data_IF_406503216484
#
_entry.id   IF_406503216484
#
_cell.length_a   1.000
_cell.length_b   1.000
_cell.length_c   1.000
_cell.angle_alpha   90.00
_cell.angle_beta   90.00
_cell.angle_gamma   90.00
#
_symmetry.space_group_name_H-M   'P 1'
#
loop_
_entity.id
_entity.type
_entity.pdbx_description
1 polymer ?
#
# COMPACT_ATOMS: atom_id res chain seq x y z
N UNK A 1 -13.52 -78.43 -0.36
CA UNK A 1 -13.77 -78.07 0.57
C UNK A 1 -12.39 -77.29 1.04
N UNK A 2 -11.63 -76.18 0.56
CA UNK A 2 -10.44 -75.50 0.77
C UNK A 2 -10.47 -74.60 1.54
N UNK A 3 -10.42 -74.09 2.76
CA UNK A 3 -10.62 -73.00 3.27
C UNK A 3 -9.41 -72.00 3.40
N UNK A 4 -9.51 -70.79 2.41
CA UNK A 4 -8.14 -70.07 2.16
C UNK A 4 -8.16 -69.11 3.16
N UNK A 5 -7.17 -68.73 3.97
CA UNK A 5 -6.73 -67.53 5.08
C UNK A 5 -6.48 -66.66 4.00
N UNK A 6 -7.11 -65.56 4.87
CA UNK A 6 -6.67 -63.97 4.24
C UNK A 6 -6.01 -63.42 5.18
N UNK A 7 -4.31 -62.73 4.90
CA UNK A 7 -3.67 -62.37 5.91
C UNK A 7 -3.87 -60.76 5.40
N UNK A 8 -4.37 -60.28 7.02
CA UNK A 8 -4.33 -58.52 6.86
C UNK A 8 -3.73 -58.07 7.15
N UNK A 9 -2.58 -57.46 6.12
CA UNK A 9 -1.62 -56.77 6.46
C UNK A 9 -2.05 -55.44 7.11
N UNK A 10 -1.77 -55.25 8.24
CA UNK A 10 -1.83 -53.86 9.15
C UNK A 10 -0.67 -52.63 8.52
N UNK A 11 -0.49 -51.99 7.80
CA UNK A 11 0.09 -50.70 7.73
C UNK A 11 -0.15 -49.48 8.71
N UNK A 12 1.21 -49.65 10.00
CA UNK A 12 0.96 -48.45 10.80
C UNK A 12 1.45 -47.23 10.20
N UNK A 13 0.75 -46.58 9.85
CA UNK A 13 1.45 -44.98 9.50
C UNK A 13 2.12 -44.54 10.76
N UNK A 14 3.19 -44.28 10.99
CA UNK A 14 3.79 -43.21 11.67
C UNK A 14 3.86 -42.11 11.58
N UNK A 15 2.60 -41.28 11.88
CA UNK A 15 2.38 -39.74 12.35
C UNK A 15 3.50 -39.40 13.13
N UNK A 16 4.56 -39.24 12.44
CA UNK A 16 5.61 -37.76 12.75
C UNK A 16 4.93 -36.67 12.82
N UNK A 17 4.44 -36.33 14.40
CA UNK A 17 4.22 -35.48 14.77
C UNK A 17 4.79 -34.16 15.25
N UNK A 18 5.10 -33.40 13.99
CA UNK A 18 6.23 -31.80 14.20
C UNK A 18 5.78 -31.29 15.43
N UNK A 19 5.88 -30.98 16.08
CA UNK A 19 5.68 -30.30 17.25
C UNK A 19 6.44 -29.38 17.10
N UNK A 20 5.98 -28.27 16.50
CA UNK A 20 6.23 -26.76 16.26
C UNK A 20 6.57 -26.31 17.97
N UNK A 21 7.79 -26.06 18.52
CA UNK A 21 7.90 -25.30 19.65
C UNK A 21 7.27 -24.23 19.31
N UNK A 22 7.30 -23.24 20.51
CA UNK A 22 6.87 -21.36 20.40
C UNK A 22 8.01 -20.69 19.60
N UNK A 23 7.32 -20.33 19.08
CA UNK A 23 8.15 -19.12 18.23
C UNK A 23 9.18 -18.04 18.81
N UNK A 24 10.47 -18.86 18.79
CA UNK A 24 11.41 -17.41 19.79
C UNK A 24 11.29 -16.38 19.24
N UNK A 25 11.11 -15.25 20.33
CA UNK A 25 11.08 -14.12 19.65
C UNK A 25 11.98 -13.49 19.53
N UNK A 26 12.05 -12.63 18.41
CA UNK A 26 13.34 -12.50 17.35
C UNK A 26 14.26 -11.68 18.14
N UNK A 27 15.35 -11.71 18.44
CA UNK A 27 16.29 -10.62 18.78
C UNK A 27 16.35 -9.56 17.94
N UNK A 28 15.83 -8.12 18.67
CA UNK A 28 15.91 -7.37 17.74
C UNK A 28 17.48 -6.81 17.83
N UNK A 29 17.60 -6.15 16.63
CA UNK A 29 19.18 -4.84 16.72
C UNK A 29 18.82 -3.54 16.23
N UNK A 30 19.68 -2.46 17.25
CA UNK A 30 19.40 -1.37 16.75
C UNK A 30 20.07 -1.04 15.18
N UNK A 31 19.33 -0.76 14.43
CA UNK A 31 19.69 -0.59 12.80
C UNK A 31 20.30 0.83 12.71
N UNK A 32 20.40 1.74 13.56
CA UNK A 32 20.59 2.78 12.95
C UNK A 32 20.13 4.21 12.73
N UNK A 33 18.85 3.41 11.97
CA UNK A 33 17.63 4.81 11.17
C UNK A 33 16.73 5.15 12.61
N UNK A 34 16.64 6.19 12.26
CA UNK A 34 16.06 7.12 13.84
C UNK A 34 14.76 7.10 13.08
N UNK A 35 13.84 7.69 13.56
CA UNK A 35 12.58 8.39 13.48
C UNK A 35 12.24 9.05 15.14
N UNK A 36 12.50 10.63 14.62
CA UNK A 36 12.70 11.40 15.56
C UNK A 36 14.20 11.27 16.16
N UNK A 37 14.02 11.37 18.07
CA UNK A 37 15.07 10.49 18.55
C UNK A 37 15.15 8.86 18.75
N UNK A 38 14.10 8.35 18.40
CA UNK A 38 13.94 7.02 18.41
C UNK A 38 15.03 5.68 17.36
N UNK A 39 16.05 5.28 18.05
CA UNK A 39 16.87 4.44 17.02
C UNK A 39 15.71 3.18 17.18
N UNK A 40 15.58 2.90 15.74
CA UNK A 40 14.54 1.46 15.39
C UNK A 40 15.70 0.08 15.43
N UNK A 41 14.71 -1.13 15.54
CA UNK A 41 15.68 -2.36 15.92
C UNK A 41 14.87 -2.84 14.73
N UNK A 42 15.79 -3.73 14.50
CA UNK A 42 14.89 -5.00 13.93
C UNK A 42 15.40 -6.12 13.76
N UNK A 43 14.55 -7.03 13.41
CA UNK A 43 14.93 -8.82 13.45
C UNK A 43 16.19 -9.04 12.22
N UNK A 44 15.93 -8.41 11.49
CA UNK A 44 17.05 -9.23 10.52
C UNK A 44 17.84 -7.56 10.15
N UNK A 45 19.48 -7.57 9.81
CA UNK A 45 19.47 -6.05 9.37
C UNK A 45 21.03 -6.58 7.97
N UNK A 46 20.35 -6.09 6.66
CA UNK A 46 21.45 -6.27 5.29
C UNK A 46 21.63 -8.12 5.52
N UNK A 47 20.47 -9.24 5.47
CA UNK A 47 20.66 -10.20 5.64
C UNK A 47 20.82 -10.87 4.00
N UNK A 48 20.97 -10.19 2.98
CA UNK A 48 21.53 -10.58 1.05
C UNK A 48 19.85 -11.76 1.34
N UNK A 49 19.83 -11.88 0.83
CA UNK A 49 18.85 -12.93 0.44
C UNK A 49 17.89 -13.59 1.68
N UNK A 50 16.48 -13.57 1.75
CA UNK A 50 15.65 -13.99 2.74
C UNK A 50 14.41 -14.63 1.78
N UNK A 51 14.31 -16.01 3.06
CA UNK A 51 13.25 -16.74 2.37
C UNK A 51 12.74 -17.36 3.91
N UNK A 52 11.42 -18.07 3.61
CA UNK A 52 10.81 -18.78 5.07
C UNK A 52 10.26 -17.50 5.93
N UNK A 53 9.99 -18.09 7.19
CA UNK A 53 9.70 -17.27 7.93
C UNK A 53 10.18 -16.18 8.43
N UNK A 54 9.73 -15.35 8.52
CA UNK A 54 10.01 -14.03 9.71
C UNK A 54 9.40 -13.12 10.62
N UNK A 55 9.54 -13.85 11.75
CA UNK A 55 8.59 -13.50 13.03
C UNK A 55 8.97 -12.36 13.63
N UNK A 56 8.78 -10.78 13.46
CA UNK A 56 9.56 -9.59 14.03
C UNK A 56 9.10 -9.69 15.23
N UNK A 57 8.07 -10.34 15.90
CA UNK A 57 7.15 -9.57 16.82
C UNK A 57 8.53 -9.43 18.12
N UNK A 58 7.87 -7.63 18.64
CA UNK A 58 8.86 -6.95 19.55
C UNK A 58 9.65 -6.45 18.75
N UNK A 59 10.14 -6.59 17.74
CA UNK A 59 10.85 -5.83 17.17
C UNK A 59 9.85 -4.37 15.87
N UNK A 60 10.93 -3.51 16.01
CA UNK A 60 10.00 -2.31 14.83
C UNK A 60 10.04 -2.36 13.28
N UNK A 61 10.74 -3.26 12.87
CA UNK A 61 11.44 -3.69 11.76
C UNK A 61 11.47 -5.34 11.78
N UNK A 62 11.22 -6.01 10.52
CA UNK A 62 11.05 -7.36 9.94
C UNK A 62 12.47 -7.24 9.58
N UNK A 63 12.60 -6.86 8.30
CA UNK A 63 13.70 -7.06 7.80
C UNK A 63 14.16 -5.85 7.32
N UNK A 64 15.30 -4.88 7.65
CA UNK A 64 16.14 -3.81 7.49
C UNK A 64 17.08 -3.89 5.96
N UNK A 65 17.09 -3.13 5.15
CA UNK A 65 18.33 -3.11 4.06
C UNK A 65 18.71 -1.30 3.85
N UNK A 66 20.30 -1.23 4.25
CA UNK A 66 20.40 -0.24 4.08
C UNK A 66 21.88 -0.18 3.23
N UNK A 67 22.37 1.01 2.90
CA UNK A 67 23.63 1.17 2.10
C UNK A 67 24.94 0.35 2.25
N UNK A 68 24.69 0.47 3.80
CA UNK A 68 26.27 -0.88 4.19
C UNK A 68 26.44 -2.38 3.83
N UNK A 69 25.36 -2.62 3.26
CA UNK A 69 24.87 -4.22 2.59
C UNK A 69 25.00 -3.89 1.38
N UNK A 70 24.83 -4.89 0.69
CA UNK A 70 25.01 -5.16 -0.73
C UNK A 70 23.28 -5.23 -1.29
N UNK A 71 22.35 -5.20 -0.62
CA UNK A 71 20.99 -5.08 -1.20
C UNK A 71 20.63 -6.80 -0.42
N UNK A 72 19.47 -6.97 -1.72
CA UNK A 72 19.43 -8.91 -2.14
C UNK A 72 17.92 -8.87 -2.07
N UNK A 73 17.20 -10.22 -1.68
CA UNK A 73 15.88 -10.44 -2.12
C UNK A 73 15.02 -10.81 -1.03
N UNK A 74 14.53 -10.40 -1.20
CA UNK A 74 13.20 -11.17 -0.27
C UNK A 74 12.19 -12.10 -1.07
N UNK A 75 12.25 -13.29 -1.08
CA UNK A 75 11.21 -14.13 -1.98
C UNK A 75 10.52 -15.44 -1.34
N UNK A 76 9.53 -15.19 -1.63
CA UNK A 76 8.99 -16.84 -0.77
C UNK A 76 9.02 -16.56 0.57
N UNK A 77 8.94 -15.56 1.30
CA UNK A 77 8.94 -15.03 2.58
C UNK A 77 7.50 -15.07 2.90
N UNK A 78 7.53 -15.41 4.59
CA UNK A 78 6.69 -14.64 5.49
C UNK A 78 7.01 -13.70 6.33
N UNK A 79 6.59 -12.45 6.31
CA UNK A 79 7.38 -11.26 7.30
C UNK A 79 6.06 -10.71 8.22
N UNK A 80 6.40 -11.05 9.11
CA UNK A 80 5.01 -10.33 10.49
C UNK A 80 5.54 -9.79 11.53
N UNK A 81 4.37 -9.42 12.35
CA UNK A 81 4.66 -9.17 13.97
C UNK A 81 5.25 -7.38 14.20
N UNK A 82 6.10 -7.08 13.04
CA UNK A 82 6.87 -5.56 13.15
C UNK A 82 5.40 -4.60 13.65
N UNK A 83 6.09 -3.50 14.64
CA UNK A 83 5.10 -2.34 14.58
C UNK A 83 5.12 -1.38 13.46
N UNK A 84 6.50 -1.20 13.26
CA UNK A 84 6.85 0.08 12.17
C UNK A 84 6.69 -0.45 10.84
N UNK A 85 7.59 -1.39 10.35
CA UNK A 85 7.63 -2.08 9.05
C UNK A 85 8.24 -3.28 8.77
N UNK A 86 7.37 -4.13 7.87
CA UNK A 86 7.71 -5.36 7.68
C UNK A 86 8.82 -5.30 6.54
N UNK A 87 9.05 -5.00 5.66
CA UNK A 87 10.53 -5.44 5.10
C UNK A 87 10.66 -3.29 4.75
N UNK A 88 11.74 -2.97 5.06
CA UNK A 88 12.68 -1.54 5.16
C UNK A 88 13.69 -1.06 4.44
N UNK A 89 13.76 -0.71 3.46
CA UNK A 89 14.67 -0.26 2.13
C UNK A 89 14.85 0.85 2.56
N UNK A 90 16.35 1.66 3.14
CA UNK A 90 16.58 2.76 3.53
C UNK A 90 17.94 2.93 2.69
N UNK A 91 17.59 3.72 1.49
CA UNK A 91 18.51 4.22 0.81
C UNK A 91 19.31 5.65 1.29
N UNK A 92 19.02 5.88 2.26
CA UNK A 92 19.26 8.05 3.07
C UNK A 92 20.81 7.72 2.66
N UNK A 93 21.41 7.05 3.27
CA UNK A 93 23.10 6.60 3.35
C UNK A 93 23.58 6.63 2.03
N UNK A 94 23.34 6.15 0.97
CA UNK A 94 23.39 5.58 0.04
C UNK A 94 23.02 4.83 -1.10
N UNK A 95 23.12 4.27 -1.82
CA UNK A 95 22.84 3.34 -3.25
C UNK A 95 22.48 1.87 -2.37
N UNK A 96 21.15 1.72 -2.40
CA UNK A 96 20.94 0.12 -1.89
C UNK A 96 19.74 -0.44 -3.02
N UNK A 97 19.53 -1.74 -3.52
CA UNK A 97 18.64 -2.11 -4.32
C UNK A 97 18.23 -3.56 -3.84
N UNK A 98 16.68 -3.52 -3.36
CA UNK A 98 16.01 -4.92 -2.78
C UNK A 98 15.03 -5.21 -3.65
N UNK A 99 14.61 -6.36 -3.88
CA UNK A 99 13.06 -6.89 -4.43
C UNK A 99 12.26 -7.94 -3.67
N UNK A 100 11.68 -7.63 -3.22
CA UNK A 100 10.82 -7.99 -2.85
C UNK A 100 9.12 -9.18 -3.40
N UNK A 101 9.50 -10.17 -3.28
CA UNK A 101 8.56 -11.28 -4.39
C UNK A 101 7.99 -12.02 -3.95
N UNK A 102 6.63 -12.73 -4.31
CA UNK A 102 6.14 -13.81 -3.70
C UNK A 102 6.00 -14.42 -2.26
N UNK A 103 5.87 -13.03 -1.57
CA UNK A 103 5.76 -13.11 -0.23
C UNK A 103 4.46 -12.47 0.46
N UNK A 104 4.76 -12.99 1.49
CA UNK A 104 3.74 -12.31 2.42
C UNK A 104 4.33 -11.84 3.67
N UNK A 105 3.46 -10.01 3.64
CA UNK A 105 3.99 -8.91 4.83
C UNK A 105 2.71 -9.12 5.38
N UNK A 106 2.47 -9.38 6.93
CA UNK A 106 1.49 -9.14 7.55
C UNK A 106 1.41 -8.90 9.13
N UNK A 107 0.28 -8.37 9.84
CA UNK A 107 0.65 -8.04 10.78
C UNK A 107 1.57 -7.26 11.39
N UNK A 108 1.15 -5.86 10.46
CA UNK A 108 2.23 -5.00 11.17
C UNK A 108 2.01 -3.58 11.20
N UNK A 109 2.05 -3.41 12.56
CA UNK A 109 1.81 -2.18 13.10
C UNK A 109 1.49 -2.44 14.83
N UNK A 110 0.89 -1.27 15.74
CA UNK A 110 0.53 -1.68 17.07
C UNK A 110 -0.40 -2.86 17.08
N UNK A 111 -0.01 -3.64 18.31
CA UNK A 111 -1.24 -4.64 18.61
C UNK A 111 -1.75 -4.35 20.25
N UNK A 112 -3.04 -3.93 19.85
CA UNK A 112 -3.75 -3.86 18.70
C UNK A 112 -3.86 -2.51 17.65
N UNK A 113 -4.14 -2.74 16.42
CA UNK A 113 -4.03 -1.85 15.66
C UNK A 113 -4.63 -0.33 16.17
N UNK A 114 -4.05 0.74 16.10
CA UNK A 114 -4.55 1.88 16.79
C UNK A 114 -4.43 3.36 15.58
N UNK A 115 -4.53 4.37 16.33
CA UNK A 115 -4.23 5.70 15.04
C UNK A 115 -2.95 5.81 14.98
N UNK A 116 -1.68 5.27 15.26
CA UNK A 116 -0.59 5.81 15.13
C UNK A 116 0.03 5.90 13.75
N UNK A 117 0.60 6.83 13.04
CA UNK A 117 0.68 7.05 11.75
C UNK A 117 2.32 6.04 11.25
N UNK A 118 2.33 4.97 11.94
CA UNK A 118 3.41 3.70 11.18
C UNK A 118 2.59 2.66 10.99
N UNK A 119 3.48 1.51 10.80
CA UNK A 119 2.93 0.15 10.28
C UNK A 119 2.73 0.50 8.81
N UNK A 120 3.89 -0.31 8.52
CA UNK A 120 3.85 0.12 6.77
C UNK A 120 4.67 -1.20 6.83
N UNK A 121 3.68 -2.16 5.33
CA UNK A 121 4.52 -3.62 5.45
C UNK A 121 5.31 -3.42 4.78
N UNK A 122 5.58 -3.01 3.72
CA UNK A 122 6.73 -2.90 2.43
C UNK A 122 7.05 -1.26 2.50
N UNK A 123 8.22 -0.46 3.00
CA UNK A 123 8.70 0.91 2.69
C UNK A 123 10.09 0.98 2.10
N UNK A 124 10.07 1.55 0.78
CA UNK A 124 11.60 2.08 0.54
C UNK A 124 11.37 3.39 0.96
N UNK A 125 12.48 4.10 0.89
CA UNK A 125 13.00 5.66 0.94
C UNK A 125 14.59 5.79 1.05
N UNK A 126 14.08 7.16 0.11
CA UNK A 126 15.74 7.50 -0.40
C UNK A 126 15.44 9.07 -0.03
N UNK A 127 15.79 9.86 1.25
CA UNK A 127 15.52 11.28 1.29
C UNK A 127 16.81 12.20 1.11
N UNK A 128 17.68 11.67 1.06
CA UNK A 128 19.15 12.74 1.18
C UNK A 128 19.41 12.96 -0.24
N UNK A 129 19.85 14.17 -0.53
CA UNK A 129 20.41 14.45 -1.90
C UNK A 129 21.59 13.42 -2.88
N UNK A 130 22.05 12.19 -2.25
CA UNK A 130 22.67 11.24 -2.67
C UNK A 130 22.29 9.40 -2.34
N UNK A 131 21.24 10.00 -1.46
CA UNK A 131 20.33 8.68 -1.37
C UNK A 131 19.66 7.82 -2.57
N UNK A 132 19.80 6.27 -2.76
CA UNK A 132 19.02 5.97 -3.70
C UNK A 132 18.33 4.30 -3.34
N UNK A 133 17.24 4.36 -2.96
CA UNK A 133 16.48 2.96 -2.79
C UNK A 133 15.68 2.41 -4.02
N UNK A 134 16.34 0.95 -4.59
CA UNK A 134 15.57 0.68 -5.90
C UNK A 134 14.98 -0.39 -5.59
N UNK A 135 14.32 -0.71 -6.34
CA UNK A 135 13.99 -2.66 -6.41
C UNK A 135 12.61 -2.83 -7.15
N UNK A 136 12.40 -3.86 -7.21
CA UNK A 136 10.80 -4.44 -7.50
C UNK A 136 9.89 -5.26 -5.90
N UNK A 137 8.34 -4.79 -6.28
CA UNK A 137 7.62 -5.38 -5.41
C UNK A 137 6.93 -6.19 -6.43
N UNK A 138 6.38 -7.31 -6.25
CA UNK A 138 5.79 -8.06 -7.16
C UNK A 138 4.98 -9.91 -6.61
N UNK A 139 4.16 -9.74 -6.76
CA UNK A 139 3.80 -11.06 -6.99
C UNK A 139 3.33 -11.33 -5.17
N UNK A 140 3.42 -10.35 -4.33
CA UNK A 140 3.20 -10.06 -3.00
C UNK A 140 1.72 -10.05 -2.48
N UNK A 141 1.62 -10.81 -1.16
CA UNK A 141 0.13 -10.80 -0.37
C UNK A 141 0.90 -9.77 0.54
N UNK A 142 -0.12 -8.46 0.80
CA UNK A 142 0.40 -7.67 1.75
C UNK A 142 -1.23 -7.48 2.41
N UNK A 143 -1.44 -7.44 3.68
CA UNK A 143 -2.42 -7.64 4.56
C UNK A 143 -2.44 -7.15 5.98
N UNK A 144 -3.62 -6.93 6.59
CA UNK A 144 -3.14 -6.29 8.21
C UNK A 144 -2.30 -5.50 8.24
N UNK A 145 -1.78 -4.61 7.55
CA UNK A 145 -1.25 -3.65 8.23
C UNK A 145 -1.86 -2.24 8.84
N UNK A 146 -1.30 -1.11 9.44
CA UNK A 146 -1.97 -0.35 10.15
C UNK A 146 -2.04 0.67 9.64
N UNK A 147 -1.12 1.68 8.55
CA UNK A 147 -1.27 2.46 7.54
C UNK A 147 -0.92 2.92 6.51
N UNK A 148 -0.07 1.38 5.68
CA UNK A 148 0.48 1.10 4.71
C UNK A 148 0.75 -0.21 4.05
N UNK A 149 0.33 -0.17 3.35
CA UNK A 149 0.57 -1.91 2.56
C UNK A 149 2.21 -1.34 1.64
N UNK A 150 1.94 -0.51 0.94
CA UNK A 150 3.52 -0.70 0.25
C UNK A 150 3.61 0.51 0.16
N UNK A 151 4.64 1.57 0.39
CA UNK A 151 5.41 2.80 0.64
C UNK A 151 6.65 3.27 -0.32
N UNK A 152 6.53 3.68 -1.02
CA UNK A 152 7.95 4.10 -1.85
C UNK A 152 7.91 5.90 -1.43
N UNK A 153 8.98 6.74 -0.78
CA UNK A 153 9.21 7.76 -0.28
C UNK A 153 10.45 8.51 -0.74
N UNK A 154 10.23 9.87 -1.36
CA UNK A 154 11.14 10.52 -1.22
C UNK A 154 12.15 10.43 -3.05
N UNK A 155 12.77 11.35 -3.56
CA UNK A 155 13.03 11.50 -4.50
C UNK A 155 13.97 10.65 -5.09
N UNK A 156 14.97 10.00 -4.19
CA UNK A 156 15.86 9.18 -4.36
C UNK A 156 15.58 7.82 -4.16
N UNK A 157 13.91 7.84 -3.80
CA UNK A 157 13.38 5.92 -4.11
C UNK A 157 12.67 6.14 -5.64
N UNK A 158 13.00 4.80 -5.95
CA UNK A 158 12.68 4.55 -7.06
C UNK A 158 12.15 2.55 -7.25
N UNK A 159 10.50 2.42 -7.31
CA UNK A 159 10.08 1.11 -7.40
C UNK A 159 9.52 0.81 -8.29
N UNK A 160 9.42 -0.05 -8.98
CA UNK A 160 8.62 -1.28 -9.71
C UNK A 160 7.52 -2.08 -8.91
N UNK A 161 5.98 -1.88 -9.19
CA UNK A 161 5.28 -2.38 -8.05
C UNK A 161 4.39 -3.06 -9.23
N UNK A 162 4.21 -4.33 -8.94
CA UNK A 162 3.38 -5.05 -9.63
C UNK A 162 2.91 -6.45 -9.38
N UNK A 163 1.54 -6.91 -9.62
CA UNK A 163 0.70 -7.77 -9.39
C UNK A 163 0.83 -8.41 -8.55
N UNK A 164 0.86 -7.26 -7.18
CA UNK A 164 0.69 -7.67 -5.80
C UNK A 164 -0.66 -7.87 -5.34
N UNK A 165 -1.38 -8.01 -4.29
CA UNK A 165 -2.19 -8.65 -4.01
C UNK A 165 -2.13 -7.29 -2.45
N UNK A 166 -2.80 -6.08 -2.17
CA UNK A 166 -3.18 -5.20 -1.03
C UNK A 166 -4.47 -5.35 -0.51
N UNK A 167 -4.27 -6.12 0.98
CA UNK A 167 -5.61 -5.74 1.53
C UNK A 167 -5.46 -4.76 2.73
N UNK A 168 -6.55 -3.74 2.79
CA UNK A 168 -6.57 -3.70 3.73
C UNK A 168 -7.55 -4.00 4.47
N UNK A 169 -7.71 -3.27 6.11
CA UNK A 169 -8.62 -3.84 7.01
C UNK A 169 -10.27 -3.41 6.76
N UNK A 170 -10.91 -2.73 5.41
CA UNK A 170 -12.12 -2.91 5.48
C UNK A 170 -12.47 -1.20 6.18
N UNK A 171 -13.44 -0.84 6.49
CA UNK A 171 -13.95 0.70 6.98
C UNK A 171 -13.26 0.44 8.90
N UNK A 172 -12.48 0.97 8.78
CA UNK A 172 -11.85 1.43 10.14
C UNK A 172 -12.22 2.74 10.64
N UNK A 173 -12.53 3.19 12.08
CA UNK A 173 -12.57 4.59 12.51
C UNK A 173 -11.03 5.44 12.98
N UNK A 174 -9.94 4.72 13.23
CA UNK A 174 -8.93 5.24 13.80
C UNK A 174 -7.55 5.62 13.15
N UNK A 175 -7.67 5.38 11.83
CA UNK A 175 -6.89 5.56 10.62
C UNK A 175 -7.24 5.20 9.37
N UNK A 176 -6.50 6.57 8.32
CA UNK A 176 -7.01 6.53 7.21
C UNK A 176 -5.84 5.28 6.31
N UNK A 177 -5.95 4.30 5.68
CA UNK A 177 -5.43 3.59 5.47
C UNK A 177 -4.96 3.85 3.87
N UNK A 178 -3.45 3.25 3.70
CA UNK A 178 -3.34 3.25 2.10
C UNK A 178 -2.77 2.24 1.35
N UNK A 179 -3.42 1.88 0.38
CA UNK A 179 -2.69 0.18 0.52
C UNK A 179 -1.40 0.02 -0.23
N UNK A 180 -1.36 1.27 -1.83
CA UNK A 180 -0.32 1.43 -2.09
C UNK A 180 0.30 3.23 -2.42
N UNK A 181 1.45 3.66 -2.04
CA UNK A 181 1.44 5.26 -2.01
C UNK A 181 2.71 5.00 -2.36
N UNK A 182 3.48 6.15 -3.33
CA UNK A 182 4.82 6.61 -3.86
C UNK A 182 4.19 7.91 -3.91
N UNK A 183 5.31 8.26 -3.23
CA UNK A 183 5.18 9.71 -2.32
C UNK A 183 6.53 10.88 -2.56
N UNK A 184 6.73 11.95 -2.14
CA UNK A 184 7.41 13.50 -1.96
C UNK A 184 8.12 12.91 -2.96
N UNK A 185 8.07 13.18 -4.17
CA UNK A 185 8.89 12.97 -5.34
C UNK A 185 9.60 11.60 -5.62
N UNK A 186 9.45 10.56 -5.00
CA UNK A 186 9.84 9.00 -5.33
C UNK A 186 9.36 8.99 -6.98
N UNK A 187 9.95 7.82 -7.47
CA UNK A 187 9.30 7.36 -9.13
C UNK A 187 9.10 5.89 -9.07
N UNK A 188 8.94 5.51 -9.98
CA UNK A 188 7.86 4.12 -10.79
C UNK A 188 6.95 4.17 -11.13
N UNK A 189 6.21 2.89 -10.91
CA UNK A 189 4.95 2.56 -11.87
C UNK A 189 4.13 1.60 -10.96
N UNK A 190 2.74 1.70 -10.91
CA UNK A 190 1.92 0.76 -10.25
C UNK A 190 1.24 -0.28 -11.31
N UNK A 191 1.59 -1.56 -11.54
CA UNK A 191 0.86 -1.92 -12.09
C UNK A 191 0.35 -3.73 -12.06
N UNK A 192 -1.03 -3.61 -12.29
CA UNK A 192 -1.77 -4.96 -12.31
C UNK A 192 -1.74 -5.70 -11.04
N UNK A 193 -1.67 -4.44 -9.88
CA UNK A 193 -2.44 -4.72 -8.56
C UNK A 193 -3.63 -4.96 -8.58
N UNK A 194 -4.22 -5.92 -7.55
CA UNK A 194 -5.37 -5.93 -6.50
C UNK A 194 -5.21 -5.17 -5.42
N UNK A 195 -5.90 -3.76 -5.04
CA UNK A 195 -5.94 -3.13 -4.21
C UNK A 195 -7.10 -2.86 -3.07
N UNK A 196 -7.64 -3.32 -2.42
CA UNK A 196 -8.79 -3.27 -1.58
C UNK A 196 -9.26 -2.92 -0.06
N UNK A 197 -9.78 -2.62 0.44
CA UNK A 197 -9.98 -3.03 1.92
C UNK A 197 -9.74 -1.75 2.46
N UNK A 198 -9.27 -0.14 1.54
CA UNK A 198 -8.62 0.95 2.03
C UNK A 198 -9.95 2.01 2.40
N UNK A 199 -10.83 1.98 3.46
CA UNK A 199 -11.61 2.95 3.44
C UNK A 199 -11.63 3.46 5.22
N UNK A 200 -11.95 4.88 5.19
CA UNK A 200 -12.03 5.25 6.56
C UNK A 200 -13.11 5.59 7.05
N UNK A 201 -13.93 5.19 8.20
CA UNK A 201 -15.02 5.65 8.93
C UNK A 201 -15.11 6.92 9.55
N UNK A 202 -13.85 6.90 10.55
CA UNK A 202 -13.78 7.78 11.20
C UNK A 202 -14.27 9.57 10.71
N UNK A 203 -14.57 10.71 11.77
CA UNK A 203 -14.92 11.44 11.76
C UNK A 203 -14.36 13.23 12.02
N UNK A 204 -12.46 12.47 11.22
CA UNK A 204 -11.84 13.81 11.32
C UNK A 204 -11.53 14.10 10.07
N UNK A 205 -12.36 13.97 8.50
CA UNK A 205 -12.53 14.19 7.29
C UNK A 205 -11.34 13.76 6.69
N UNK A 206 -10.37 12.91 6.97
CA UNK A 206 -9.75 11.93 6.37
C UNK A 206 -10.35 11.24 5.17
N UNK A 207 -9.84 10.72 4.08
CA UNK A 207 -10.30 9.89 3.38
C UNK A 207 -8.97 8.88 3.29
N UNK A 208 -9.22 7.64 3.31
CA UNK A 208 -8.20 6.55 2.50
C UNK A 208 -7.96 6.56 1.14
N UNK A 209 -6.97 5.61 0.61
CA UNK A 209 -6.78 5.44 -1.01
C UNK A 209 -6.38 4.01 -0.83
N UNK A 210 -6.70 3.34 -2.06
CA UNK A 210 -6.31 2.03 -2.97
C UNK A 210 -4.76 2.47 -3.56
N UNK A 211 -4.67 3.33 -4.33
CA UNK A 211 -3.62 4.08 -4.59
C UNK A 211 -3.33 5.00 -4.42
N UNK A 212 -2.53 6.23 -3.62
CA UNK A 212 -1.95 7.37 -3.16
C UNK A 212 -0.85 7.55 -3.96
N UNK A 213 -0.84 8.66 -4.82
CA UNK A 213 0.84 9.47 -5.12
C UNK A 213 0.27 10.36 -5.08
N UNK A 214 1.59 11.23 -4.09
CA UNK A 214 1.48 12.03 -2.56
C UNK A 214 2.55 13.19 -3.21
N UNK A 215 2.20 14.27 -3.10
CA UNK A 215 3.33 16.02 -3.18
C UNK A 215 3.12 16.86 -2.80
N UNK A 216 3.61 17.64 -2.95
CA UNK A 216 3.18 19.26 -2.94
C UNK A 216 3.00 19.67 -1.42
N UNK A 217 2.03 20.51 -1.02
CA UNK A 217 1.84 20.85 0.15
C UNK A 217 3.67 21.10 0.71
N UNK A 218 4.50 22.12 0.35
CA UNK A 218 5.71 22.55 0.17
C UNK A 218 7.12 21.70 0.26
N UNK A 219 6.21 20.11 -0.18
CA UNK A 219 7.21 18.66 -0.37
C UNK A 219 7.35 18.44 -2.05
N UNK A 220 8.43 17.80 -1.80
CA UNK A 220 8.32 17.20 -3.75
C UNK A 220 7.28 17.00 -4.45
N UNK A 221 7.05 17.35 -5.71
CA UNK A 221 6.21 16.97 -6.28
C UNK A 221 6.50 15.51 -6.94
N UNK A 222 5.55 14.58 -7.19
CA UNK A 222 5.57 13.04 -7.26
C UNK A 222 4.94 13.15 -9.03
N UNK A 223 6.01 12.79 -9.89
CA UNK A 223 5.47 13.25 -10.94
C UNK A 223 5.81 12.03 -11.97
N UNK A 224 5.05 11.70 -13.20
CA UNK A 224 5.01 10.71 -14.31
C UNK A 224 5.07 9.34 -13.72
N UNK A 225 4.21 9.43 -12.78
CA UNK A 225 4.12 7.91 -12.10
C UNK A 225 2.82 7.40 -13.00
N UNK A 226 3.18 5.71 -13.17
CA UNK A 226 2.33 5.11 -14.28
C UNK A 226 1.29 4.31 -13.46
N UNK A 227 0.09 4.42 -13.53
CA UNK A 227 -0.87 3.38 -12.77
C UNK A 227 -1.73 3.03 -13.59
N UNK A 228 -1.58 1.49 -14.11
CA UNK A 228 -1.73 0.85 -15.09
C UNK A 228 -2.52 -0.77 -14.84
N UNK A 229 -3.59 -0.79 -15.23
CA UNK A 229 -4.59 -2.06 -15.23
C UNK A 229 -4.10 -2.47 -13.88
N UNK A 230 -4.76 -1.61 -12.68
CA UNK A 230 -5.06 -2.23 -11.22
C UNK A 230 -6.01 -2.60 -11.61
N UNK A 231 -6.54 -3.34 -10.36
CA UNK A 231 -8.15 -3.68 -9.93
C UNK A 231 -7.93 -3.32 -8.43
N UNK A 232 -8.94 -2.38 -8.30
CA UNK A 232 -9.25 -1.82 -7.08
C UNK A 232 -10.76 -1.90 -6.21
N UNK A 233 -11.11 -1.89 -5.28
CA UNK A 233 -11.81 -2.38 -4.82
C UNK A 233 -12.37 -3.47 -5.06
N UNK A 234 -13.79 -4.61 -4.91
CA UNK A 234 -14.50 -5.18 -5.47
C UNK A 234 -16.40 -4.91 -5.35
N UNK A 235 -16.99 -5.75 -5.68
CA UNK A 235 -18.48 -5.70 -4.94
C UNK A 235 -18.66 -5.70 -3.95
N UNK A 236 -17.91 -6.79 -2.95
CA UNK A 236 -18.19 -6.67 -1.13
C UNK A 236 -18.54 -5.10 -0.65
N UNK A 237 -18.57 -4.80 0.18
CA UNK A 237 -18.54 -3.30 0.95
C UNK A 237 -17.22 -3.37 1.62
N UNK A 238 -16.77 -4.81 2.06
CA UNK A 238 -15.99 -4.56 2.75
C UNK A 238 -14.32 -4.07 2.04
N UNK A 239 -14.58 -4.65 0.92
CA UNK A 239 -13.54 -4.33 0.15
C UNK A 239 -13.34 -2.98 -1.25
N UNK A 240 -14.23 -2.61 -0.56
CA UNK A 240 -14.20 -0.61 -0.96
C UNK A 240 -12.96 -0.05 -0.22
N UNK A 241 -12.18 0.89 -1.40
CA UNK A 241 -11.33 2.20 -0.94
C UNK A 241 -12.22 3.58 -1.32
N UNK A 242 -12.39 4.23 -0.28
CA UNK A 242 -12.24 5.64 -0.03
C UNK A 242 -12.07 6.75 -1.51
N UNK A 243 -11.09 6.02 -1.74
CA UNK A 243 -10.52 6.81 -3.21
C UNK A 243 -10.03 5.63 -3.90
N UNK A 244 -10.47 5.32 -5.44
CA UNK A 244 -9.72 4.15 -6.23
C UNK A 244 -8.33 4.39 -6.24
N UNK A 245 -7.69 6.02 -6.91
CA UNK A 245 -6.74 6.93 -7.30
C UNK A 245 -6.93 7.93 -6.93
N UNK A 246 -5.91 8.33 -5.65
CA UNK A 246 -5.54 9.93 -5.65
C UNK A 246 -4.53 10.00 -6.05
N UNK A 247 -4.09 11.22 -6.96
CA UNK A 247 -3.27 11.81 -7.56
C UNK A 247 -3.27 13.02 -6.81
N UNK A 248 -2.65 13.14 -5.60
CA UNK A 248 -2.65 14.39 -4.82
C UNK A 248 -1.01 15.05 -4.98
N UNK A 249 -1.22 16.20 -5.59
CA UNK A 249 -0.13 16.41 -5.67
C UNK A 249 -0.75 18.38 -5.96
N UNK A 250 -1.06 18.74 -4.64
CA UNK A 250 -1.51 20.10 -4.66
C UNK A 250 0.03 20.90 -4.75
N UNK A 251 -0.72 23.04 -4.74
CA UNK A 251 0.64 23.51 -4.83
C UNK A 251 0.97 24.07 -3.11
N UNK A 252 2.18 24.21 -3.03
CA UNK A 252 2.58 24.83 -2.01
C UNK A 252 1.63 24.65 -0.57
N UNK A 253 1.00 26.08 -0.81
CA UNK A 253 -0.17 26.02 0.08
C UNK A 253 -1.44 25.39 0.08
N UNK A 254 -1.43 24.14 -0.20
CA UNK A 254 -2.34 22.94 -0.02
C UNK A 254 -3.77 23.72 -1.48
N UNK A 255 -3.60 24.71 -1.66
CA UNK A 255 -4.96 25.13 -1.73
C UNK A 255 -5.42 24.54 -3.48
N UNK A 256 -4.29 24.73 -4.62
CA UNK A 256 -4.51 24.19 -5.97
C UNK A 256 -4.01 23.41 -6.65
N UNK A 257 -3.71 23.91 -7.85
CA UNK A 257 -3.28 22.47 -8.42
C UNK A 257 -1.46 23.43 -8.44
N UNK A 258 -0.35 22.41 -8.60
CA UNK A 258 0.38 22.90 -8.67
C UNK A 258 1.18 23.89 -9.91
N UNK A 259 2.28 24.49 -10.01
CA UNK A 259 2.63 25.67 -10.95
C UNK A 259 3.43 24.64 -11.68
N UNK A 260 3.83 23.35 -11.73
CA UNK A 260 4.52 22.48 -12.46
C UNK A 260 3.87 20.86 -12.72
N UNK A 261 3.65 20.91 -14.16
CA UNK A 261 3.03 19.52 -14.76
C UNK A 261 3.46 18.07 -13.71
N UNK A 262 2.62 17.59 -13.49
CA UNK A 262 2.74 16.06 -12.71
C UNK A 262 2.72 15.40 -13.66
N UNK A 263 2.25 15.18 -14.75
CA UNK A 263 2.60 14.52 -16.10
C UNK A 263 2.36 12.75 -15.43
N UNK A 264 1.30 12.72 -14.57
CA UNK A 264 0.85 11.48 -13.98
C UNK A 264 -0.30 10.33 -14.64
N UNK A 265 -0.28 9.23 -14.77
CA UNK A 265 -0.96 8.47 -15.90
C UNK A 265 -1.69 7.50 -15.43
N UNK A 266 -3.50 7.37 -15.14
CA UNK A 266 -4.50 6.11 -15.15
C UNK A 266 -4.86 5.64 -16.10
N UNK A 267 -4.32 4.34 -16.30
CA UNK A 267 -4.84 4.04 -17.85
C UNK A 267 -5.35 2.23 -17.62
N UNK A 268 -6.29 2.18 -17.96
CA UNK A 268 -6.50 1.24 -18.28
C UNK A 268 -6.81 0.40 -16.80
N UNK A 269 -7.40 0.59 -15.64
CA UNK A 269 -7.59 0.67 -14.45
C UNK A 269 -9.05 -0.10 -14.27
N UNK A 270 -9.40 -1.01 -13.66
CA UNK A 270 -11.00 -1.12 -12.77
C UNK A 270 -10.96 -0.67 -11.33
N UNK A 271 -11.79 0.14 -11.40
CA UNK A 271 -12.23 0.62 -10.50
C UNK A 271 -13.89 0.24 -9.72
N UNK A 272 -13.55 -0.73 -8.53
CA UNK A 272 -15.10 -0.96 -7.99
C UNK A 272 -15.22 -0.31 -6.79
N UNK A 273 -16.79 0.49 -6.57
CA UNK A 273 -17.19 0.65 -4.75
C UNK A 273 -18.48 0.47 -4.52
N UNK A 274 -19.40 -0.68 -4.02
CA UNK A 274 -20.45 -0.83 -3.91
C UNK A 274 -21.12 -0.28 -2.81
N UNK A 275 -20.14 0.03 -1.26
CA UNK A 275 -20.57 0.38 -0.28
C UNK A 275 -20.54 1.93 -0.62
N UNK A 276 -21.23 2.88 -0.70
CA UNK A 276 -21.18 4.35 0.24
C UNK A 276 -22.09 4.68 1.33
N UNK A 277 -22.30 4.06 2.29
CA UNK A 277 -23.28 4.90 3.15
C UNK A 277 -22.00 4.51 4.44
N UNK A 278 -20.94 3.99 4.71
CA UNK A 278 -20.29 3.61 5.88
C UNK A 278 -18.93 3.70 5.32
N UNK A 279 -18.19 4.53 4.74
CA UNK A 279 -17.00 4.68 4.15
C UNK A 279 -16.57 6.22 4.06
N UNK A 280 -15.66 6.30 4.43
CA UNK A 280 -15.01 7.96 4.57
C UNK A 280 -15.43 8.70 5.20
N UNK A 281 -15.83 8.66 6.07
CA UNK A 281 -16.93 9.66 7.24
C UNK A 281 -18.12 9.82 6.43
N UNK A 282 -18.63 9.42 5.63
CA UNK A 282 -20.28 9.81 4.28
C UNK A 282 -21.23 9.28 5.65
N UNK A 283 -20.42 9.15 7.03
CA UNK A 283 -22.32 9.45 8.65
C UNK A 283 -22.84 10.75 7.69
N UNK A 284 -24.00 10.66 7.99
CA UNK A 284 -24.78 11.92 7.83
C UNK A 284 -24.19 12.98 8.46
N UNK A 285 -23.67 14.02 8.14
CA UNK A 285 -23.03 15.39 8.92
C UNK A 285 -21.57 15.32 9.28
N UNK A 286 -20.63 14.73 8.30
CA UNK A 286 -19.18 14.41 9.09
C UNK A 286 -18.69 14.53 8.01
N UNK A 287 -18.66 14.99 6.15
CA UNK A 287 -18.27 15.03 5.53
C UNK A 287 -17.16 14.06 4.87
N UNK A 288 -17.53 13.05 4.37
CA UNK A 288 -17.51 12.11 3.76
C UNK A 288 -16.63 12.11 2.45
N UNK A 289 -15.48 12.01 1.51
CA UNK A 289 -15.20 12.22 0.51
C UNK A 289 -15.08 10.69 -0.22
N UNK A 290 -15.60 10.41 -1.25
CA UNK A 290 -15.26 9.54 -1.99
C UNK A 290 -14.73 9.55 -3.47
N UNK A 291 -13.92 8.89 -4.14
CA UNK A 291 -13.91 8.89 -5.49
C UNK A 291 -13.32 7.92 -6.47
N UNK A 292 -13.63 7.44 -7.47
CA UNK A 292 -13.30 6.31 -8.13
C UNK A 292 -11.31 6.92 -8.54
N UNK A 293 -11.57 8.00 -9.21
CA UNK A 293 -10.21 8.98 -9.32
C UNK A 293 -10.24 10.24 -8.66
N UNK A 294 -9.77 11.33 -7.67
CA UNK A 294 -9.40 12.02 -7.88
C UNK A 294 -8.10 12.63 -8.02
N UNK A 295 -8.02 13.79 -9.10
CA UNK A 295 -6.71 14.60 -9.00
C UNK A 295 -6.57 16.16 -8.55
N UNK A 296 -5.47 15.95 -8.72
CA UNK A 296 -5.53 17.49 -7.82
C UNK A 296 -3.60 17.94 -8.70
N UNK A 297 -3.70 17.38 -9.76
CA UNK A 297 -2.19 17.70 -11.01
C UNK A 297 -2.67 18.40 -11.72
N UNK A 298 -1.41 18.27 -12.17
CA UNK A 298 -1.79 18.96 -13.61
C UNK A 298 -0.91 18.46 -14.82
N UNK A 299 -1.60 18.30 -16.20
CA UNK A 299 -1.03 17.67 -17.23
C UNK A 299 -1.40 15.98 -17.22
N UNK A 300 -2.15 15.56 -16.11
CA UNK A 300 -2.32 14.13 -15.92
C UNK A 300 -3.68 13.08 -16.92
N UNK A 301 -3.21 11.94 -17.20
CA UNK A 301 -4.08 11.50 -18.06
C UNK A 301 -4.73 10.47 -17.73
N UNK A 302 -6.02 10.39 -17.43
CA UNK A 302 -6.89 9.61 -17.07
C UNK A 302 -7.64 9.03 -17.59
N UNK A 303 -7.38 7.61 -18.52
CA UNK A 303 -7.79 7.04 -19.71
C UNK A 303 -8.12 5.71 -19.92
N UNK A 304 -9.49 5.64 -20.43
CA UNK A 304 -9.52 3.76 -20.72
C UNK A 304 -10.08 3.31 -19.44
N UNK A 305 -10.05 4.12 -18.38
CA UNK A 305 -10.68 3.09 -16.78
C UNK A 305 -11.84 2.77 -16.86
N UNK A 306 -12.14 1.27 -16.30
CA UNK A 306 -13.61 0.98 -15.84
C UNK A 306 -13.85 1.81 -14.42
N UNK A 307 -14.60 2.32 -14.04
CA UNK A 307 -15.13 2.71 -12.55
C UNK A 307 -16.46 2.50 -12.82
N UNK A 308 -16.93 1.34 -11.74
CA UNK A 308 -18.01 1.22 -11.06
C UNK A 308 -18.27 1.23 -10.06
N UNK A 309 -19.45 1.82 -9.76
CA UNK A 309 -19.80 1.99 -7.99
C UNK A 309 -21.18 2.54 -8.00
N UNK A 310 -21.89 2.13 -7.41
CA UNK A 310 -23.16 2.11 -6.00
C UNK A 310 -23.43 4.24 -6.08
N UNK A 311 -23.69 5.26 -6.91
CA UNK A 311 -23.97 6.40 -6.81
C UNK A 311 -22.66 7.25 -7.10
N UNK A 312 -21.73 6.74 -7.90
CA UNK A 312 -20.86 7.30 -8.62
C UNK A 312 -21.56 7.78 -9.52
N UNK A 313 -21.27 9.80 -10.00
CA UNK A 313 -22.03 10.43 -10.84
C UNK A 313 -21.29 10.53 -11.73
N UNK A 314 -21.76 10.29 -12.97
CA UNK A 314 -20.43 10.35 -14.59
C UNK A 314 -19.62 11.58 -14.40
N UNK A 315 -19.86 12.95 -13.99
CA UNK A 315 -19.74 13.77 -14.48
C UNK A 315 -18.50 14.08 -13.53
N UNK A 316 -17.31 15.24 -13.53
CA UNK A 316 -16.55 16.01 -12.74
C UNK A 316 -17.46 16.19 -11.54
N UNK A 317 -17.16 16.03 -10.45
CA UNK A 317 -17.88 16.58 -9.27
C UNK A 317 -16.92 17.68 -9.07
N UNK A 318 -17.51 18.69 -8.71
CA UNK A 318 -17.36 20.16 -7.89
C UNK A 318 -17.18 20.03 -6.85
N UNK A 319 -15.85 19.63 -6.16
CA UNK A 319 -16.09 19.59 -4.95
C UNK A 319 -15.82 20.56 -3.91
N UNK A 320 -17.02 21.37 -3.65
CA UNK A 320 -17.13 22.47 -2.63
C UNK A 320 -17.62 21.89 -1.50
N UNK A 321 -17.94 21.14 -0.90
CA UNK A 321 -18.20 20.34 -0.27
C UNK A 321 -17.97 18.73 -0.21
N UNK A 322 -17.44 18.58 0.98
CA UNK A 322 -16.55 17.31 1.54
C UNK A 322 -17.47 15.91 1.54
N UNK A 323 -18.66 15.97 1.09
CA UNK A 323 -19.69 14.81 0.97
C UNK A 323 -20.54 14.51 -0.74
N UNK A 324 -19.23 14.49 -1.64
CA UNK A 324 -19.30 14.51 -3.22
C UNK A 324 -18.78 12.69 -2.98
N UNK A 325 -19.51 12.38 -3.82
CA UNK A 325 -18.94 10.67 -4.50
C UNK A 325 -19.31 10.93 -5.87
N UNK A 326 -17.72 11.00 -6.34
CA UNK A 326 -17.84 10.93 -7.76
C UNK A 326 -17.10 9.75 -8.67
N UNK A 327 -16.77 9.65 -9.56
CA UNK A 327 -16.18 8.51 -10.87
C UNK A 327 -15.05 9.31 -10.53
N UNK A 328 -14.71 10.35 -11.17
CA UNK A 328 -14.01 11.13 -11.33
C UNK A 328 -13.74 12.69 -11.16
N UNK A 329 -13.10 13.17 -10.22
CA UNK A 329 -13.09 14.00 -9.50
C UNK A 329 -11.90 14.97 -9.99
N UNK A 330 -11.60 16.33 -10.85
CA UNK A 330 -10.56 17.21 -11.53
C UNK A 330 -10.59 18.38 -11.48
N UNK A 331 -11.60 18.40 -10.24
CA UNK A 331 -12.47 19.93 -10.09
C UNK A 331 -10.93 20.92 -9.47
N UNK A 332 -9.95 20.21 -8.48
CA UNK A 332 -8.40 20.83 -8.39
C UNK A 332 -7.36 20.54 -9.16
N UNK A 333 -7.28 19.75 -10.43
CA UNK A 333 -7.02 19.71 -11.82
C UNK A 333 -6.62 20.90 -12.43
N UNK A 334 -5.64 20.65 -12.89
CA UNK A 334 -5.20 21.89 -14.25
C UNK A 334 -4.70 20.92 -15.44
N UNK A 335 -4.87 21.08 -16.29
CA UNK A 335 -4.88 20.10 -17.68
C UNK A 335 -5.24 19.15 -17.97
N UNK A 336 -5.91 18.54 -17.08
CA UNK A 336 -6.42 17.13 -17.12
C UNK A 336 -6.67 16.06 -18.31
N UNK A 337 -6.76 15.41 -18.47
CA UNK A 337 -6.97 14.68 -19.93
C UNK A 337 -7.36 13.60 -19.38
N UNK A 338 -9.13 13.65 -19.64
CA UNK A 338 -10.07 13.08 -19.39
C UNK A 338 -10.83 12.01 -20.17
N UNK A 339 -10.44 10.62 -21.29
CA UNK A 339 -11.01 10.37 -22.28
C UNK A 339 -11.21 8.83 -22.25
N UNK A 340 -12.39 8.52 -22.82
CA UNK A 340 -12.72 7.15 -22.86
C UNK A 340 -12.44 6.41 -21.49
N UNK A 341 -12.91 6.88 -20.35
CA UNK A 341 -13.54 5.95 -19.52
C UNK A 341 -14.94 6.04 -19.61
N UNK A 342 -15.15 4.57 -18.83
CA UNK A 342 -16.44 3.76 -18.60
C UNK A 342 -16.77 4.30 -17.29
N UNK A 343 -17.86 4.82 -16.95
CA UNK A 343 -18.47 4.96 -15.95
C UNK A 343 -19.91 4.12 -15.59
N UNK A 344 -20.18 3.16 -14.86
CA UNK A 344 -21.16 2.34 -14.86
C UNK A 344 -21.95 3.41 -12.65
N UNK A 345 -22.84 3.96 -13.25
CA UNK A 345 -23.37 4.28 -11.69
C UNK A 345 -24.11 3.00 -10.89
#
# INVERSE_FOLDING_TARGET
MKLGVLSSLFVAALLMGLSSGPASAATCTPTGFFRDTFNMTAAMINPGDVSGEVDATGCNIGIYYDASGAGGTVDSANVHGANYFGVAVNGDAGATSVEVTNSSVHDIGETPLNGTQHGVAIYYRACTASGSATGTVSGDTVFNYQKGGIVVSCSGAGVSIGGNTVTGQGPVNYIAQNGIQVGYGAAGQVMKNTVTGNSYSGTNGASSAGILIYGGCGNPLTTGIQIVKNTLGSAAPADGNDIGVALFNPDPTCSGPPSLSTNNKVINNKITNEELTNVSGNAPGVGGYQAGIQDVGVNDKLINNKIDGLGYTPSNCGSTTMTSICAIDTSAASKAKVHANAVTP
#
